data_IF_447601296605
#
_entry.id   IF_447601296605
#
_cell.length_a   1.000
_cell.length_b   1.000
_cell.length_c   1.000
_cell.angle_alpha   90.00
_cell.angle_beta   90.00
_cell.angle_gamma   90.00
#
_symmetry.space_group_name_H-M   'P 1'
#
loop_
_entity.id
_entity.type
_entity.pdbx_description
1 polymer ?
#
# COMPACT_ATOMS: atom_id res chain seq x y z
N UNK A 1 -9.84 -8.90 18.75
CA UNK A 1 -8.50 -8.91 20.39
C UNK A 1 -8.95 -8.04 21.29
N UNK A 2 -8.94 -6.69 21.11
CA UNK A 2 -9.00 -5.81 22.05
C UNK A 2 -10.53 -5.40 22.57
N UNK A 3 -11.54 -5.53 21.70
CA UNK A 3 -12.89 -5.18 22.04
C UNK A 3 -13.34 -6.58 23.06
N UNK A 4 -12.81 -7.40 22.86
CA UNK A 4 -13.00 -8.47 24.22
C UNK A 4 -12.52 -8.32 25.58
N UNK A 5 -11.13 -7.93 25.33
CA UNK A 5 -10.66 -7.28 27.01
C UNK A 5 -11.29 -5.84 27.30
N UNK A 6 -11.60 -5.54 26.70
CA UNK A 6 -12.76 -3.84 26.76
C UNK A 6 -13.81 -4.99 27.42
N UNK A 7 -14.41 -5.40 26.67
CA UNK A 7 -15.77 -6.19 27.52
C UNK A 7 -15.46 -6.74 28.76
N UNK A 8 -14.53 -7.55 28.86
CA UNK A 8 -14.26 -8.75 30.05
C UNK A 8 -14.15 -7.65 31.71
N UNK A 9 -13.22 -6.59 31.23
CA UNK A 9 -12.52 -5.11 32.13
C UNK A 9 -13.55 -4.50 32.78
N UNK A 10 -14.81 -4.75 32.04
CA UNK A 10 -16.08 -4.12 32.43
C UNK A 10 -17.18 -4.86 33.16
N UNK A 11 -16.88 -5.92 32.63
CA UNK A 11 -18.14 -7.01 32.95
C UNK A 11 -17.10 -7.58 34.79
N UNK A 12 -15.97 -7.73 34.60
CA UNK A 12 -15.47 -8.10 35.40
C UNK A 12 -14.94 -7.55 36.67
N UNK A 13 -15.03 -6.08 36.33
CA UNK A 13 -14.27 -4.93 37.23
C UNK A 13 -12.99 -4.64 37.42
N UNK A 14 -12.05 -5.02 36.24
CA UNK A 14 -10.73 -5.48 36.23
C UNK A 14 -10.47 -4.03 35.51
N UNK A 15 -8.98 -3.33 36.17
CA UNK A 15 -8.40 -2.50 35.74
C UNK A 15 -7.98 -2.99 33.77
N UNK A 16 -7.13 -1.70 33.12
CA UNK A 16 -7.00 -2.24 31.65
C UNK A 16 -6.73 -0.85 31.53
N UNK A 17 -5.12 -1.49 31.20
CA UNK A 17 -4.30 -0.58 30.83
C UNK A 17 -3.82 -0.50 29.41
N UNK A 18 -3.86 0.43 28.51
CA UNK A 18 -3.94 0.32 27.13
C UNK A 18 -3.03 1.38 26.27
N UNK A 19 -1.59 0.86 25.61
CA UNK A 19 -0.75 1.50 25.22
C UNK A 19 -1.62 1.50 23.59
N UNK A 20 -1.26 2.99 23.02
CA UNK A 20 -1.75 3.33 21.51
C UNK A 20 0.02 3.21 20.98
N UNK A 21 -0.30 2.51 19.80
CA UNK A 21 1.34 2.69 19.18
C UNK A 21 0.72 3.22 17.82
N UNK A 22 1.09 4.44 17.28
CA UNK A 22 1.03 4.78 15.89
C UNK A 22 2.29 4.81 15.34
N UNK A 23 2.21 4.54 13.98
CA UNK A 23 3.78 3.82 13.28
C UNK A 23 3.94 5.53 12.41
N UNK A 24 4.38 6.07 12.39
CA UNK A 24 4.66 7.29 11.23
C UNK A 24 4.83 7.22 9.70
N UNK A 25 4.18 7.42 9.07
CA UNK A 25 4.37 6.85 7.80
C UNK A 25 4.11 5.93 7.08
N UNK A 26 3.64 4.78 7.55
CA UNK A 26 3.36 3.43 7.67
C UNK A 26 3.34 3.14 6.30
N UNK A 27 2.38 3.56 5.77
CA UNK A 27 2.37 3.56 3.92
C UNK A 27 3.09 3.70 3.26
N UNK A 28 3.91 5.10 3.29
CA UNK A 28 5.30 5.76 2.79
C UNK A 28 6.73 4.75 3.10
N UNK A 29 6.84 4.46 4.64
CA UNK A 29 7.60 3.71 4.90
C UNK A 29 7.52 2.06 4.15
N UNK A 30 6.83 1.47 4.35
CA UNK A 30 6.73 -0.21 4.24
C UNK A 30 7.28 -0.41 2.87
N UNK A 31 8.95 -0.82 3.59
CA UNK A 31 9.20 -1.92 2.51
C UNK A 31 8.78 -3.29 1.22
N UNK A 32 8.79 -3.21 0.26
CA UNK A 32 8.40 -3.93 -0.40
C UNK A 32 8.58 -5.76 -0.72
N UNK A 33 9.82 -5.80 0.32
CA UNK A 33 10.03 -6.66 0.71
C UNK A 33 9.81 -7.36 1.93
N UNK A 34 9.23 -6.71 2.82
CA UNK A 34 7.73 -6.63 3.65
C UNK A 34 6.78 -7.07 4.06
N UNK A 35 6.11 -6.66 2.77
CA UNK A 35 4.62 -6.99 1.81
C UNK A 35 4.93 -8.58 1.69
N UNK A 36 5.90 -8.66 0.89
CA UNK A 36 6.03 -10.04 0.29
C UNK A 36 5.92 -11.24 1.44
N UNK A 37 6.92 -10.98 2.56
CA UNK A 37 6.84 -11.56 3.71
C UNK A 37 6.10 -11.74 4.45
N UNK A 38 5.13 -10.71 4.53
CA UNK A 38 3.64 -10.82 5.66
C UNK A 38 2.85 -11.61 4.29
N UNK A 39 2.71 -11.51 3.16
CA UNK A 39 1.57 -12.39 2.72
C UNK A 39 2.20 -14.07 2.89
N UNK A 40 3.22 -14.09 3.11
CA UNK A 40 3.60 -15.48 3.42
C UNK A 40 3.97 -15.87 4.76
N UNK A 41 3.83 -15.14 5.52
CA UNK A 41 3.50 -15.65 7.13
C UNK A 41 2.34 -15.46 7.39
N UNK A 42 1.05 -15.17 6.35
CA UNK A 42 -0.35 -15.38 6.28
C UNK A 42 -1.04 -15.85 5.58
N UNK A 43 -0.38 -16.80 4.90
CA UNK A 43 -0.49 -18.20 4.36
C UNK A 43 -1.42 -17.70 2.81
N UNK A 44 -0.41 -16.30 2.05
CA UNK A 44 -2.14 -16.11 1.26
C UNK A 44 -1.70 -16.77 -0.26
N UNK A 45 -2.42 -17.27 -0.85
CA UNK A 45 -2.45 -18.05 -2.46
C UNK A 45 -1.45 -17.34 -2.55
N UNK A 46 0.28 -18.33 -3.60
CA UNK A 46 1.07 -18.08 -4.33
C UNK A 46 0.55 -17.26 -5.64
N UNK A 47 -0.67 -17.51 -6.05
CA UNK A 47 -0.77 -16.98 -7.85
C UNK A 47 -1.10 -15.25 -7.09
N UNK A 48 -2.09 -14.95 -5.97
CA UNK A 48 -1.62 -13.46 -5.56
C UNK A 48 -0.27 -13.13 -4.92
N UNK A 49 0.71 -13.62 -4.51
CA UNK A 49 2.14 -12.94 -3.55
C UNK A 49 2.22 -12.94 -5.21
N UNK A 50 2.46 -13.63 -6.61
CA UNK A 50 3.20 -13.43 -7.78
C UNK A 50 2.71 -12.55 -8.18
N UNK A 51 1.10 -12.27 -8.29
CA UNK A 51 0.55 -10.76 -8.69
C UNK A 51 0.77 -10.05 -8.18
N UNK A 52 0.79 -10.09 -7.00
CA UNK A 52 1.91 -8.76 -6.12
C UNK A 52 2.68 -7.79 -6.20
N UNK A 53 3.72 -9.13 -6.67
CA UNK A 53 5.24 -8.75 -6.45
C UNK A 53 5.38 -8.55 -8.05
N UNK A 54 4.64 -8.75 -9.46
CA UNK A 54 4.48 -8.36 -10.27
C UNK A 54 4.33 -6.74 -10.72
N UNK A 55 3.31 -6.28 -9.40
CA UNK A 55 2.42 -5.07 -9.80
C UNK A 55 3.75 -4.17 -8.76
N UNK A 56 4.67 -4.74 -7.63
CA UNK A 56 5.78 -3.75 -6.96
C UNK A 56 7.31 -3.57 -7.98
N UNK A 57 7.29 -5.01 -8.19
CA UNK A 57 8.72 -5.19 -8.90
C UNK A 57 8.84 -3.88 -10.45
N UNK A 58 8.12 -3.34 -10.53
CA UNK A 58 8.31 -2.35 -11.58
C UNK A 58 7.62 -0.69 -11.32
N UNK A 59 7.37 -0.72 -9.61
CA UNK A 59 6.40 0.66 -9.42
C UNK A 59 7.47 1.63 -9.69
N UNK A 60 6.37 3.06 -10.75
CA UNK A 60 7.17 3.44 -10.49
C UNK A 60 6.13 5.08 -10.68
N UNK A 61 6.61 6.20 -9.85
CA UNK A 61 6.44 6.80 -9.82
C UNK A 61 6.67 8.36 -10.89
N UNK A 62 5.87 9.11 -11.19
CA UNK A 62 6.01 10.44 -12.02
C UNK A 62 4.90 11.61 -11.94
N UNK A 63 5.84 12.95 -11.25
CA UNK A 63 5.08 13.53 -10.92
C UNK A 63 4.63 14.96 -11.94
N UNK A 64 3.12 15.44 -12.66
CA UNK A 64 3.20 16.26 -13.38
C UNK A 64 2.22 17.65 -12.65
N UNK A 65 2.99 18.92 -13.12
CA UNK A 65 2.15 20.03 -12.57
C UNK A 65 2.16 21.07 -14.22
N UNK A 66 1.63 21.98 -13.76
CA UNK A 66 1.21 22.86 -15.07
C UNK A 66 2.58 23.03 -15.84
N UNK A 67 4.07 23.04 -15.09
CA UNK A 67 4.79 23.76 -15.84
C UNK A 67 6.09 22.80 -15.45
N UNK A 68 5.97 21.70 -15.18
CA UNK A 68 7.22 20.53 -14.85
C UNK A 68 6.64 19.10 -15.14
N UNK A 69 7.23 18.03 -15.30
CA UNK A 69 7.34 17.16 -14.78
C UNK A 69 8.62 15.87 -14.69
N UNK A 70 8.66 15.25 -13.52
CA UNK A 70 9.30 15.02 -13.25
C UNK A 70 10.12 13.46 -14.34
N UNK A 71 11.00 13.24 -14.04
CA UNK A 71 11.52 12.04 -14.66
C UNK A 71 10.76 10.70 -13.80
N UNK A 72 11.13 9.66 -14.23
CA UNK A 72 10.30 8.28 -13.80
C UNK A 72 10.84 8.11 -12.63
N UNK A 73 10.70 7.82 -11.27
CA UNK A 73 11.28 7.70 -10.12
C UNK A 73 10.77 6.06 -10.01
N UNK A 74 11.51 5.20 -9.58
CA UNK A 74 11.12 3.38 -8.96
C UNK A 74 11.29 4.13 -7.60
N UNK A 75 10.41 3.43 -7.39
CA UNK A 75 9.42 3.67 -5.97
C UNK A 75 9.64 2.11 -5.25
N UNK A 76 11.27 2.24 -4.50
CA UNK A 76 11.01 0.98 -3.81
C UNK A 76 10.38 0.21 -2.23
N UNK A 77 9.93 1.45 -1.95
CA UNK A 77 9.58 1.93 -0.38
C UNK A 77 8.51 2.22 -0.89
N UNK A 78 7.22 1.97 -0.02
CA UNK A 78 5.81 2.74 0.13
C UNK A 78 5.07 1.71 -1.14
N UNK A 79 3.70 2.47 -0.35
CA UNK A 79 2.39 1.90 -0.77
C UNK A 79 1.84 3.35 -1.96
N UNK A 80 1.74 3.81 -3.15
CA UNK A 80 0.51 4.75 -3.60
C UNK A 80 -0.71 4.66 -2.94
N UNK A 81 -0.56 5.92 -1.94
CA UNK A 81 -2.38 5.80 -1.34
C UNK A 81 -3.01 6.16 -2.48
N UNK A 82 -4.32 5.63 -2.68
CA UNK A 82 -5.29 5.83 -3.50
C UNK A 82 -5.34 4.78 -4.72
N UNK A 83 -4.11 4.35 -5.40
CA UNK A 83 -3.93 3.41 -5.93
C UNK A 83 -4.73 2.09 -6.04
N UNK A 84 -5.45 1.66 -6.68
CA UNK A 84 -6.54 0.29 -6.88
C UNK A 84 -5.35 -0.82 -8.14
N UNK A 85 -5.40 -1.67 -7.15
CA UNK A 85 -4.30 -2.60 -7.76
C UNK A 85 -4.89 -3.35 -9.01
N UNK A 86 -4.74 -2.61 -10.13
CA UNK A 86 -5.24 -3.00 -11.43
C UNK A 86 -4.40 -4.25 -11.82
N UNK A 87 -4.80 -5.48 -12.20
CA UNK A 87 -3.95 -6.34 -12.85
C UNK A 87 -4.25 -6.42 -14.17
N UNK A 88 -3.16 -5.79 -14.87
CA UNK A 88 -2.90 -6.11 -16.02
C UNK A 88 -1.03 -5.61 -16.49
N UNK A 89 -0.01 -6.61 -16.57
CA UNK A 89 1.15 -6.83 -16.82
C UNK A 89 0.92 -6.29 -18.23
N UNK A 90 0.45 -5.53 -18.89
CA UNK A 90 1.34 -4.88 -20.29
C UNK A 90 2.19 -3.63 -19.82
N UNK A 91 3.46 -4.84 -20.48
CA UNK A 91 4.28 -3.72 -20.89
C UNK A 91 3.97 -2.81 -22.09
N UNK A 92 3.41 -1.81 -22.15
CA UNK A 92 3.50 -0.58 -22.89
C UNK A 92 2.99 0.62 -22.03
N UNK A 93 4.35 1.06 -22.50
CA UNK A 93 4.18 3.00 -22.56
C UNK A 93 2.81 3.48 -23.03
N UNK A 94 1.97 4.08 -22.01
CA UNK A 94 0.75 4.66 -22.52
C UNK A 94 1.32 6.03 -21.81
N UNK A 95 1.63 6.85 -22.45
CA UNK A 95 2.06 8.15 -22.73
C UNK A 95 0.44 8.98 -23.21
N UNK A 96 0.39 9.78 -22.35
CA UNK A 96 -0.13 11.20 -22.96
C UNK A 96 -1.60 10.86 -23.76
N UNK A 97 -2.88 10.30 -22.69
CA UNK A 97 -4.26 11.37 -23.67
C UNK A 97 -5.20 11.08 -22.52
N UNK A 98 -5.30 12.11 -21.37
CA UNK A 98 -7.08 12.18 -21.18
C UNK A 98 -6.49 13.66 -20.40
N UNK A 99 -6.47 14.84 -21.46
CA UNK A 99 -7.19 15.97 -20.91
C UNK A 99 -7.74 16.97 -22.36
N UNK A 100 -8.06 16.37 -23.10
CA UNK A 100 -8.71 17.42 -23.96
C UNK A 100 -10.27 17.51 -24.44
N UNK A 101 -11.02 17.49 -23.52
CA UNK A 101 -12.33 17.69 -23.46
C UNK A 101 -12.84 18.36 -22.21
N UNK A 102 -12.64 19.63 -21.71
CA UNK A 102 -13.75 20.48 -21.18
C UNK A 102 -12.71 22.07 -21.47
N UNK A 103 -12.82 22.16 -22.60
CA UNK A 103 -13.42 23.87 -23.33
C UNK A 103 -14.70 23.91 -22.33
#
# INVERSE_FOLDING_TARGET
MIWGAIQRAKSEKLNLDVIWLDLANAYESAPHQMIQLALRMYHVPEDIQVMLDDYFSGFRVRFHTNNYTTDWINLEIGIAMGCTIKTNPVRHGYGSHLERSRR
#
